data_IF_583761139446
#
_entry.id   IF_583761139446
#
_cell.length_a   1.000
_cell.length_b   1.000
_cell.length_c   1.000
_cell.angle_alpha   90.00
_cell.angle_beta   90.00
_cell.angle_gamma   90.00
#
_symmetry.space_group_name_H-M   'P 1'
#
loop_
_entity.id
_entity.type
_entity.pdbx_description
1 polymer ?
#
# COMPACT_ATOMS: atom_id res chain seq x y z
N UNK A 1 14.43 29.81 -8.07
CA UNK A 1 14.27 29.29 -7.03
C UNK A 1 14.70 27.23 -8.18
N UNK A 2 15.30 26.71 -7.19
CA UNK A 2 15.80 25.16 -7.63
C UNK A 2 14.07 24.54 -7.16
N UNK A 3 13.16 24.44 -8.59
CA UNK A 3 12.54 23.27 -8.53
C UNK A 3 12.69 22.28 -7.57
N UNK A 4 11.85 22.25 -6.47
CA UNK A 4 11.56 21.48 -5.54
C UNK A 4 11.45 19.98 -6.10
N UNK A 5 11.59 19.01 -5.71
CA UNK A 5 11.17 17.32 -6.53
C UNK A 5 11.05 16.64 -5.23
N UNK A 6 10.09 15.72 -5.56
CA UNK A 6 9.19 14.55 -4.67
C UNK A 6 10.16 13.28 -5.76
N UNK A 7 10.13 12.44 -4.88
CA UNK A 7 10.67 10.79 -5.25
C UNK A 7 9.49 10.40 -4.71
N UNK A 8 8.21 9.64 -5.49
CA UNK A 8 7.84 8.43 -5.10
C UNK A 8 7.79 7.29 -5.33
N UNK A 9 7.48 6.22 -4.36
CA UNK A 9 8.77 4.59 -4.36
C UNK A 9 7.17 4.14 -3.99
N UNK A 10 6.92 3.24 -4.96
CA UNK A 10 6.28 2.02 -4.72
C UNK A 10 6.38 0.66 -4.77
N UNK A 11 6.77 -0.21 -4.17
CA UNK A 11 7.09 -1.15 -4.02
C UNK A 11 6.13 -2.13 -4.13
N UNK A 12 6.21 -3.20 -5.35
CA UNK A 12 5.14 -4.16 -5.13
C UNK A 12 6.04 -5.25 -5.12
N UNK A 13 5.05 -6.81 -5.34
CA UNK A 13 6.01 -8.14 -5.11
C UNK A 13 6.95 -8.34 -5.70
N UNK A 14 6.89 -7.91 -7.09
CA UNK A 14 8.18 -8.54 -8.34
C UNK A 14 8.63 -7.41 -9.12
N UNK A 15 8.32 -5.77 -8.00
CA UNK A 15 8.67 -4.54 -8.81
C UNK A 15 8.70 -3.59 -7.96
N UNK A 16 9.16 -2.44 -8.33
CA UNK A 16 9.52 -1.37 -7.80
C UNK A 16 9.37 -0.22 -8.46
N UNK A 17 8.11 0.87 -8.43
CA UNK A 17 7.74 1.82 -9.39
C UNK A 17 8.59 3.33 -8.72
N UNK A 18 9.40 3.98 -9.32
CA UNK A 18 9.63 4.99 -8.83
C UNK A 18 9.21 6.18 -9.49
N UNK A 19 8.93 7.24 -9.06
CA UNK A 19 8.66 8.69 -10.27
C UNK A 19 9.64 9.79 -9.24
N UNK A 20 9.72 10.70 -10.25
CA UNK A 20 10.37 12.26 -9.91
C UNK A 20 9.70 12.95 -10.34
N UNK A 21 8.86 13.84 -9.53
CA UNK A 21 8.36 14.78 -9.45
C UNK A 21 8.20 16.24 -9.22
N UNK A 22 8.29 17.39 -10.26
CA UNK A 22 8.95 18.41 -10.19
C UNK A 22 8.22 19.53 -10.33
N UNK A 23 7.00 19.50 -9.28
CA UNK A 23 5.34 20.70 -8.92
C UNK A 23 4.10 19.23 -9.48
N UNK A 24 4.12 19.41 -10.45
CA UNK A 24 2.60 18.14 -10.88
C UNK A 24 3.17 17.53 -11.90
N UNK A 25 4.40 17.62 -12.68
CA UNK A 25 5.09 17.27 -13.77
C UNK A 25 6.27 16.00 -13.21
N UNK A 26 5.62 14.44 -13.91
CA UNK A 26 6.65 13.71 -13.51
C UNK A 26 7.81 13.79 -14.78
N UNK A 27 8.73 14.11 -14.06
CA UNK A 27 10.11 13.97 -15.07
C UNK A 27 11.17 12.99 -15.24
N UNK A 28 10.35 12.07 -14.40
CA UNK A 28 10.83 10.62 -14.80
C UNK A 28 10.23 9.40 -13.56
N UNK A 29 9.59 8.63 -14.55
CA UNK A 29 8.87 7.55 -14.35
C UNK A 29 9.57 6.41 -14.43
N UNK A 30 10.27 5.00 -13.69
CA UNK A 30 10.85 3.88 -13.99
C UNK A 30 9.83 2.71 -13.48
N UNK A 31 9.69 1.43 -14.19
CA UNK A 31 9.29 0.52 -13.53
C UNK A 31 10.77 -0.93 -13.43
N UNK A 32 11.06 -1.03 -12.20
CA UNK A 32 12.36 -1.96 -11.76
C UNK A 32 11.55 -3.11 -11.37
N UNK A 33 12.06 -3.78 -12.42
CA UNK A 33 11.85 -5.22 -11.88
C UNK A 33 12.99 -6.40 -11.30
N UNK A 34 12.17 -6.73 -10.22
CA UNK A 34 12.98 -7.53 -9.55
C UNK A 34 12.99 -9.58 -9.50
N UNK A 35 14.03 -10.31 -10.33
CA UNK A 35 13.92 -11.36 -10.99
C UNK A 35 13.36 -12.16 -9.87
N UNK A 36 12.84 -13.58 -9.46
CA UNK A 36 12.49 -14.31 -8.16
C UNK A 36 13.95 -14.93 -7.83
N UNK A 37 15.32 -14.92 -8.74
CA UNK A 37 16.20 -15.35 -8.20
C UNK A 37 17.05 -14.14 -7.32
N UNK A 38 16.84 -12.90 -7.72
CA UNK A 38 17.37 -11.67 -6.71
C UNK A 38 16.68 -11.63 -5.53
N UNK A 39 15.33 -11.83 -5.45
CA UNK A 39 14.49 -12.11 -4.06
C UNK A 39 14.63 -13.34 -3.64
N UNK A 40 15.17 -14.34 -3.76
CA UNK A 40 15.28 -15.62 -3.42
C UNK A 40 15.99 -15.47 -1.96
N UNK A 41 16.98 -14.85 -2.01
CA UNK A 41 17.49 -14.47 -0.97
C UNK A 41 17.19 -14.52 0.64
N UNK A 42 16.00 -13.59 0.67
CA UNK A 42 15.34 -12.81 1.22
C UNK A 42 14.50 -13.75 1.82
N UNK A 43 14.26 -14.10 3.15
CA UNK A 43 13.59 -14.97 4.14
C UNK A 43 12.10 -13.80 4.54
N UNK A 44 12.17 -12.78 5.06
CA UNK A 44 11.35 -11.43 5.08
C UNK A 44 11.16 -10.33 3.93
N UNK A 45 10.34 -10.09 3.79
CA UNK A 45 9.57 -9.14 2.67
C UNK A 45 10.65 -7.70 2.93
N UNK A 46 10.75 -7.24 4.56
CA UNK A 46 11.38 -6.15 4.84
C UNK A 46 12.91 -6.49 4.89
N UNK A 47 13.71 -7.76 5.10
CA UNK A 47 14.81 -7.77 4.53
C UNK A 47 15.20 -7.72 2.87
N UNK A 48 14.46 -6.76 2.13
CA UNK A 48 14.68 -6.56 0.88
C UNK A 48 14.68 -5.05 0.28
N UNK A 49 14.44 -4.13 1.99
CA UNK A 49 14.67 -3.22 1.78
C UNK A 49 15.94 -2.37 1.72
N UNK A 50 16.99 -2.42 1.38
CA UNK A 50 18.22 -2.35 1.16
C UNK A 50 19.09 -2.28 -0.11
N UNK A 51 18.47 -3.45 -0.42
CA UNK A 51 18.67 -4.27 -2.22
C UNK A 51 17.75 -3.69 -2.83
N UNK A 52 16.94 -3.13 -2.48
CA UNK A 52 15.57 -2.24 -3.40
C UNK A 52 16.17 -0.96 -3.73
N UNK A 53 16.77 -0.18 -2.28
CA UNK A 53 17.14 1.10 -2.15
C UNK A 53 18.28 1.53 -3.42
N UNK A 54 19.28 0.62 -3.06
CA UNK A 54 20.37 0.63 -4.06
C UNK A 54 19.87 0.75 -5.36
N UNK A 55 18.78 -0.11 -5.78
CA UNK A 55 18.48 -0.15 -7.64
C UNK A 55 17.77 1.42 -7.60
N UNK A 56 16.84 1.50 -6.83
CA UNK A 56 16.54 2.85 -7.23
C UNK A 56 17.65 3.96 -7.01
N UNK A 57 18.82 3.87 -6.36
CA UNK A 57 19.83 5.28 -6.35
C UNK A 57 20.89 4.91 -7.46
N UNK A 58 20.29 3.46 -8.21
CA UNK A 58 21.56 3.43 -9.52
C UNK A 58 20.64 4.45 -10.19
N UNK A 59 19.25 4.23 -10.43
CA UNK A 59 18.71 4.51 -11.80
C UNK A 59 18.03 5.63 -12.04
N UNK A 60 18.33 6.34 -10.10
CA UNK A 60 18.45 7.89 -10.51
C UNK A 60 19.58 8.56 -10.97
N UNK A 61 20.81 7.92 -10.49
CA UNK A 61 21.78 8.06 -10.94
C UNK A 61 22.01 8.08 -12.30
N UNK A 62 21.37 7.17 -13.22
CA UNK A 62 21.38 6.59 -14.17
C UNK A 62 20.65 7.51 -15.27
N UNK A 63 19.70 8.34 -14.49
CA UNK A 63 18.72 9.06 -15.49
C UNK A 63 19.26 10.84 -15.02
N UNK A 64 20.56 10.79 -14.55
CA UNK A 64 21.36 12.49 -14.29
C UNK A 64 20.45 12.83 -12.93
N UNK A 65 19.78 12.33 -11.90
CA UNK A 65 19.31 13.19 -11.15
C UNK A 65 19.37 13.13 -9.69
N UNK A 66 20.22 14.48 -9.77
CA UNK A 66 21.06 15.16 -8.78
C UNK A 66 19.77 14.46 -7.28
N UNK A 67 20.07 13.50 -6.38
CA UNK A 67 19.60 13.34 -5.19
C UNK A 67 19.16 14.40 -4.42
N UNK A 68 20.37 15.34 -3.89
CA UNK A 68 20.66 16.59 -3.50
C UNK A 68 19.11 17.20 -3.84
N UNK A 69 18.94 17.53 -5.24
CA UNK A 69 17.72 18.01 -5.20
C UNK A 69 16.05 17.72 -4.70
N UNK A 70 15.93 16.27 -4.02
CA UNK A 70 15.18 15.91 -3.59
C UNK A 70 14.75 16.60 -2.46
N UNK A 71 13.51 17.09 -1.91
CA UNK A 71 12.64 17.72 -0.58
C UNK A 71 12.07 16.94 -0.42
N UNK A 72 12.05 15.94 -0.56
CA UNK A 72 10.70 14.59 -0.16
C UNK A 72 10.69 13.26 -0.76
N UNK A 73 10.58 12.36 -0.24
CA UNK A 73 10.33 11.16 -0.95
C UNK A 73 9.31 10.61 0.10
N UNK A 74 8.45 9.81 -0.72
CA UNK A 74 7.11 9.31 -0.33
C UNK A 74 7.00 8.07 -0.78
N UNK A 75 6.74 7.09 0.01
CA UNK A 75 6.12 5.86 0.21
C UNK A 75 5.18 5.50 -0.20
N UNK A 76 4.77 4.39 -1.03
CA UNK A 76 3.62 3.74 -0.38
C UNK A 76 3.49 3.24 1.17
N UNK A 77 2.23 3.50 2.00
CA UNK A 77 2.33 3.44 2.77
C UNK A 77 2.18 1.45 3.10
N UNK A 78 2.93 1.06 4.62
CA UNK A 78 2.72 -0.64 4.61
C UNK A 78 1.63 -0.95 5.68
N UNK A 79 1.61 -2.39 6.11
CA UNK A 79 0.94 -2.78 7.13
C UNK A 79 1.13 -1.87 8.20
N UNK A 80 0.98 -0.94 8.91
CA UNK A 80 1.16 -0.56 10.35
C UNK A 80 -0.43 -0.39 10.86
N UNK A 81 -0.83 0.22 12.24
CA UNK A 81 -1.57 0.28 13.24
C UNK A 81 -2.50 0.86 12.32
N UNK A 82 -3.90 0.55 12.41
CA UNK A 82 -5.51 1.32 11.48
C UNK A 82 -4.65 3.10 12.26
N UNK A 83 -5.06 3.54 10.82
CA UNK A 83 -4.72 5.19 11.38
C UNK A 83 -5.44 5.94 10.05
N UNK A 84 -5.78 6.96 10.44
CA UNK A 84 -6.60 8.13 9.13
C UNK A 84 -6.24 7.98 7.81
N UNK A 85 -6.74 8.31 6.95
CA UNK A 85 -6.15 8.72 5.68
C UNK A 85 -5.35 10.37 6.06
N UNK A 86 -4.45 9.80 4.76
CA UNK A 86 -3.61 10.88 5.00
C UNK A 86 -2.27 10.90 4.64
N UNK A 87 -1.57 11.92 4.98
CA UNK A 87 0.20 11.63 4.56
C UNK A 87 1.18 11.98 6.17
N UNK A 88 1.96 10.91 6.36
CA UNK A 88 2.52 10.91 7.67
C UNK A 88 4.16 10.82 7.23
N UNK A 89 4.71 11.26 7.70
CA UNK A 89 5.93 11.37 8.06
C UNK A 89 6.42 10.32 8.66
N UNK A 90 7.69 9.57 8.01
CA UNK A 90 7.82 8.54 8.60
C UNK A 90 9.07 9.02 9.96
N UNK A 91 8.78 8.91 11.10
CA UNK A 91 9.06 8.56 12.38
C UNK A 91 9.61 7.77 13.10
N UNK A 92 10.33 7.52 13.80
CA UNK A 92 11.01 6.18 14.44
C UNK A 92 9.95 4.80 15.07
N UNK A 93 8.67 5.62 15.20
CA UNK A 93 7.69 4.28 15.83
C UNK A 93 7.47 3.71 14.38
N UNK A 94 6.96 4.67 13.20
CA UNK A 94 6.46 3.55 11.71
C UNK A 94 7.34 3.02 11.65
N UNK A 95 8.53 3.13 11.62
CA UNK A 95 9.78 2.09 11.12
C UNK A 95 9.90 0.74 11.71
N UNK A 96 9.69 1.38 13.35
CA UNK A 96 9.47 -0.15 14.34
C UNK A 96 8.00 -1.37 13.84
N UNK A 97 6.55 -0.05 13.51
CA UNK A 97 5.34 -1.31 13.36
C UNK A 97 6.35 -2.00 11.98
N UNK A 98 6.68 -1.01 11.00
CA UNK A 98 7.19 -2.09 9.71
C UNK A 98 8.09 -2.99 9.73
N UNK A 99 8.97 -2.99 10.34
CA UNK A 99 9.82 -3.90 10.69
C UNK A 99 9.35 -4.87 11.56
N UNK A 100 8.07 -4.51 12.54
CA UNK A 100 7.59 -5.97 13.55
C UNK A 100 6.30 -6.64 12.40
N UNK A 101 5.83 -6.16 11.62
CA UNK A 101 4.77 -6.52 10.52
C UNK A 101 3.62 -7.08 11.28
N UNK A 102 3.33 -6.72 12.16
CA UNK A 102 2.42 -7.30 13.38
C UNK A 102 1.08 -7.87 12.24
N UNK A 103 0.72 -6.44 11.05
CA UNK A 103 -0.62 -6.79 10.47
C UNK A 103 -0.27 -7.82 9.58
N UNK A 104 0.92 -8.42 9.32
CA UNK A 104 1.62 -8.88 8.08
C UNK A 104 2.81 -8.65 7.31
N UNK A 105 3.57 -9.27 6.58
CA UNK A 105 4.23 -8.72 5.60
C UNK A 105 3.47 -8.27 3.77
N UNK A 106 3.83 -7.24 3.72
CA UNK A 106 3.83 -7.32 2.45
C UNK A 106 4.49 -5.80 1.49
N UNK A 107 5.00 -5.85 0.56
CA UNK A 107 5.39 -5.50 -0.30
C UNK A 107 5.81 -3.90 -0.16
N UNK A 108 4.47 -3.64 0.05
CA UNK A 108 4.19 -2.13 0.75
C UNK A 108 4.73 -1.52 2.21
N UNK A 109 5.27 -2.64 2.83
CA UNK A 109 6.24 -2.49 4.35
C UNK A 109 7.65 -1.98 4.02
N UNK A 110 7.92 -1.96 2.85
CA UNK A 110 9.35 -1.29 2.21
C UNK A 110 9.03 0.02 1.53
N UNK A 111 8.09 0.68 1.95
CA UNK A 111 8.04 2.25 1.12
C UNK A 111 8.31 3.42 2.06
N UNK A 112 7.67 2.90 3.27
CA UNK A 112 8.39 3.69 4.58
C UNK A 112 9.81 3.80 4.67
N UNK A 113 10.61 2.27 5.07
CA UNK A 113 11.81 2.13 5.30
C UNK A 113 12.73 2.68 4.65
N UNK A 114 12.64 2.62 2.94
CA UNK A 114 13.36 2.71 1.50
C UNK A 114 13.21 4.35 1.50
N UNK A 115 12.25 5.18 1.92
CA UNK A 115 12.20 6.72 2.00
C UNK A 115 12.74 6.99 2.95
N UNK A 116 12.97 6.64 4.54
CA UNK A 116 13.57 7.29 5.24
C UNK A 116 14.71 6.97 5.25
N UNK A 117 15.57 5.50 4.92
CA UNK A 117 16.88 5.36 4.74
C UNK A 117 17.48 6.41 3.77
N UNK A 118 16.73 6.50 2.44
CA UNK A 118 17.29 7.76 1.55
C UNK A 118 17.11 9.41 2.46
N UNK A 119 16.86 9.51 2.83
CA UNK A 119 16.64 11.02 3.25
C UNK A 119 17.73 11.29 3.91
N UNK A 120 18.31 10.05 4.62
CA UNK A 120 19.47 10.01 5.71
C UNK A 120 21.04 10.83 5.04
N UNK A 121 20.71 10.57 3.77
CA UNK A 121 22.05 10.79 2.70
C UNK A 121 21.68 12.17 2.17
N UNK A 122 20.45 12.69 2.59
CA UNK A 122 19.92 14.59 1.97
C UNK A 122 19.92 15.02 2.87
N UNK A 123 20.47 16.23 3.05
CA UNK A 123 19.93 17.67 4.03
C UNK A 123 18.81 18.26 4.00
N UNK A 124 18.32 18.32 4.99
CA UNK A 124 16.83 19.47 4.90
C UNK A 124 15.36 17.94 4.44
N UNK A 125 15.70 16.93 3.60
CA UNK A 125 15.03 15.97 3.22
C UNK A 125 14.45 15.56 4.02
N UNK A 126 12.64 14.89 3.69
CA UNK A 126 11.72 14.43 4.80
C UNK A 126 11.28 13.21 3.82
N UNK A 127 10.65 12.13 4.86
CA UNK A 127 10.14 10.90 3.95
C UNK A 127 8.93 10.79 4.92
N UNK A 128 7.84 10.43 3.62
CA UNK A 128 6.62 10.31 4.01
C UNK A 128 5.94 9.31 3.44
N UNK A 129 4.58 8.50 4.04
CA UNK A 129 4.00 7.50 3.62
C UNK A 129 2.43 8.39 2.87
N UNK A 130 1.81 8.23 2.15
CA UNK A 130 0.66 8.73 2.03
C UNK A 130 -0.84 7.37 1.75
N UNK A 131 -1.90 7.51 2.62
CA UNK A 131 -2.95 6.69 2.42
C UNK A 131 -2.37 5.22 2.56
N UNK A 132 -2.03 4.96 3.29
CA UNK A 132 -1.89 3.69 3.91
C UNK A 132 -2.42 2.08 3.37
N UNK A 133 -1.97 1.46 3.40
CA UNK A 133 -2.82 0.08 2.90
C UNK A 133 -4.08 -0.42 4.06
N UNK A 134 -3.95 0.01 4.89
CA UNK A 134 -4.41 0.07 6.61
C UNK A 134 -4.79 1.00 6.68
N UNK A 135 -5.44 2.25 5.85
CA UNK A 135 -6.12 3.41 6.18
C UNK A 135 -7.63 2.97 7.31
N UNK A 136 -8.18 3.30 8.10
CA UNK A 136 -9.54 2.83 8.64
C UNK A 136 -10.62 3.99 9.46
N UNK A 137 -11.22 4.44 7.77
CA UNK A 137 -12.73 4.81 8.67
C UNK A 137 -13.52 4.61 8.69
N UNK A 138 -13.99 2.77 8.56
CA UNK A 138 -14.73 2.11 8.89
C UNK A 138 -16.09 3.06 9.81
N UNK A 139 -17.11 3.07 9.35
CA UNK A 139 -18.43 2.75 10.18
C UNK A 139 -18.41 1.35 11.21
N UNK A 140 -18.90 2.40 12.41
CA UNK A 140 -18.85 0.93 13.45
C UNK A 140 -20.05 -0.34 13.09
N UNK A 141 -21.57 -0.11 12.35
CA UNK A 141 -21.83 -0.67 11.61
C UNK A 141 -21.49 -1.98 10.69
N UNK A 142 -20.38 -1.06 10.15
CA UNK A 142 -19.34 -1.80 9.11
C UNK A 142 -18.58 -3.10 9.96
N UNK A 143 -18.36 -2.94 11.09
CA UNK A 143 -17.54 -3.79 11.68
C UNK A 143 -17.91 -5.17 11.72
N UNK A 144 -19.43 -5.08 11.90
CA UNK A 144 -19.33 -6.50 12.66
C UNK A 144 -19.83 -7.20 11.42
N UNK A 145 -19.16 -8.95 11.46
CA UNK A 145 -19.15 -10.19 10.86
C UNK A 145 -19.78 -10.87 10.82
N UNK A 146 -20.98 -10.85 11.95
CA UNK A 146 -22.36 -11.58 12.38
C UNK A 146 -21.36 -12.80 13.28
N UNK A 147 -20.36 -12.73 14.04
CA UNK A 147 -19.87 -13.60 14.22
C UNK A 147 -18.84 -13.39 15.72
N UNK A 148 -18.91 -13.38 17.25
CA UNK A 148 -17.90 -12.62 18.10
C UNK A 148 -16.44 -12.49 18.10
N UNK A 149 -15.96 -13.81 17.49
CA UNK A 149 -14.77 -14.44 16.91
C UNK A 149 -13.82 -13.81 15.83
N UNK A 150 -14.58 -12.83 14.90
CA UNK A 150 -14.27 -12.45 13.72
C UNK A 150 -14.31 -10.63 13.89
N UNK A 151 -13.29 -10.52 13.60
CA UNK A 151 -12.93 -9.17 13.01
C UNK A 151 -12.68 -8.47 11.88
N UNK A 152 -13.41 -7.18 11.55
CA UNK A 152 -13.12 -7.07 9.88
C UNK A 152 -11.77 -5.93 9.98
N UNK A 153 -10.97 -6.65 9.51
CA UNK A 153 -9.51 -5.54 9.29
C UNK A 153 -9.95 -4.85 8.03
N UNK A 154 -9.30 -3.35 8.32
CA UNK A 154 -9.64 -2.05 6.97
C UNK A 154 -8.12 -2.55 6.28
N UNK A 155 -8.14 -3.22 5.44
CA UNK A 155 -7.05 -3.57 4.44
C UNK A 155 -7.52 -3.33 2.76
N UNK A 156 -6.87 -2.62 2.14
CA UNK A 156 -7.43 -1.98 1.06
C UNK A 156 -6.65 -1.25 0.29
N UNK A 157 -6.71 -0.60 -0.97
CA UNK A 157 -6.13 -0.13 -1.97
C UNK A 157 -6.60 1.77 -1.40
N UNK A 158 -6.63 2.05 -0.50
CA UNK A 158 -6.97 3.57 0.24
C UNK A 158 -6.44 4.63 -0.59
N UNK A 159 -4.88 4.82 -0.85
CA UNK A 159 -4.37 5.60 -1.58
C UNK A 159 -4.95 5.79 -3.34
N UNK A 160 -5.00 4.68 -3.99
CA UNK A 160 -5.37 4.79 -5.12
C UNK A 160 -7.06 5.37 -4.84
N UNK A 161 -8.21 4.27 -4.25
CA UNK A 161 -9.37 5.30 -4.22
C UNK A 161 -9.52 6.52 -3.52
N UNK A 162 -8.82 7.34 -2.46
CA UNK A 162 -8.81 8.44 -2.13
C UNK A 162 -8.77 9.30 -3.74
N UNK A 163 -7.20 8.87 -4.45
CA UNK A 163 -6.88 9.80 -5.82
C UNK A 163 -8.04 9.66 -6.68
N UNK A 164 -8.87 8.79 -6.80
CA UNK A 164 -9.49 8.83 -7.87
C UNK A 164 -11.28 9.25 -7.46
N UNK A 165 -11.27 9.12 -6.48
CA UNK A 165 -12.35 9.99 -6.09
C UNK A 165 -12.10 11.74 -5.74
N UNK A 166 -10.70 11.91 -5.75
CA UNK A 166 -10.22 13.46 -5.11
C UNK A 166 -10.41 13.92 -7.04
N UNK A 167 -9.70 12.86 -7.98
CA UNK A 167 -9.62 13.38 -9.14
C UNK A 167 -11.14 13.18 -10.08
N UNK A 168 -12.52 12.79 -9.68
CA UNK A 168 -13.76 12.70 -9.90
C UNK A 168 -14.44 14.13 -9.12
N UNK A 169 -13.89 13.98 -8.07
CA UNK A 169 -14.39 15.62 -7.12
C UNK A 169 -14.09 16.88 -8.26
N UNK A 170 -13.10 17.18 -9.24
CA UNK A 170 -12.39 18.20 -9.87
C UNK A 170 -12.88 17.94 -10.91
N UNK A 171 -13.28 17.07 -11.49
CA UNK A 171 -14.02 16.76 -12.54
C UNK A 171 -15.54 17.44 -13.04
N UNK A 172 -16.23 16.85 -11.56
CA UNK A 172 -17.83 17.85 -11.38
C UNK A 172 -17.80 18.80 -10.38
N UNK A 173 -16.80 19.30 -10.11
CA UNK A 173 -16.49 20.76 -9.45
C UNK A 173 -17.17 20.52 -8.29
N UNK A 174 -17.29 19.60 -7.17
CA UNK A 174 -17.76 19.68 -6.19
C UNK A 174 -16.87 18.98 -4.77
N UNK A 175 -16.51 19.45 -3.72
CA UNK A 175 -15.11 19.08 -3.19
C UNK A 175 -15.92 17.60 -3.03
N UNK A 176 -14.61 16.76 -1.97
CA UNK A 176 -14.59 15.97 -2.34
C UNK A 176 -15.49 15.00 -0.85
N UNK A 177 -15.49 15.82 0.00
CA UNK A 177 -15.62 16.17 1.59
C UNK A 177 -17.89 16.01 1.40
N UNK A 178 -17.90 16.71 -0.11
CA UNK A 178 -19.26 16.81 -0.13
C UNK A 178 -19.88 15.32 -0.98
N UNK A 179 -18.94 14.69 -1.27
CA UNK A 179 -19.64 13.62 -2.03
C UNK A 179 -19.85 12.33 -1.37
N UNK A 180 -20.95 11.63 -2.20
CA UNK A 180 -20.83 10.23 -1.85
C UNK A 180 -20.58 9.64 -3.37
N UNK A 181 -19.78 8.31 -2.69
CA UNK A 181 -19.14 7.34 -3.90
C UNK A 181 -19.34 5.70 -3.68
N UNK A 182 -19.29 5.35 -4.82
CA UNK A 182 -18.71 3.71 -4.76
C UNK A 182 -17.33 3.94 -5.75
N UNK A 183 -16.45 3.39 -5.22
CA UNK A 183 -15.20 3.59 -6.03
C UNK A 183 -14.42 2.26 -5.68
N UNK A 184 -14.20 1.75 -7.24
CA UNK A 184 -13.90 0.21 -7.30
C UNK A 184 -12.56 -0.04 -8.20
N UNK A 185 -11.69 -0.27 -6.85
CA UNK A 185 -9.83 -0.46 -7.60
C UNK A 185 -9.96 -1.96 -7.92
N UNK A 186 -9.91 -1.73 -9.33
CA UNK A 186 -9.73 -3.43 -9.87
C UNK A 186 -8.52 -3.26 -10.14
N UNK A 187 -7.88 -4.39 -9.60
CA UNK A 187 -6.09 -4.50 -9.94
C UNK A 187 -5.63 -6.60 -9.60
N UNK A 188 -4.77 -6.76 -9.51
CA UNK A 188 -4.31 -7.90 -8.85
C UNK A 188 -5.07 -8.19 -7.47
N UNK A 189 -4.97 -7.29 -6.87
CA UNK A 189 -6.55 -7.37 -5.71
C UNK A 189 -7.47 -6.56 -6.12
N UNK A 190 -8.84 -6.61 -5.70
CA UNK A 190 -9.89 -5.94 -5.80
C UNK A 190 -10.38 -5.36 -4.70
N UNK A 191 -11.03 -4.24 -4.53
CA UNK A 191 -11.32 -3.21 -3.52
C UNK A 191 -12.52 -2.17 -3.94
N UNK A 192 -13.53 -2.49 -3.22
CA UNK A 192 -14.70 -1.79 -3.29
C UNK A 192 -15.33 -1.30 -2.30
N UNK A 193 -15.00 0.58 -2.25
CA UNK A 193 -15.30 1.26 -1.53
C UNK A 193 -16.82 2.31 -1.57
N UNK A 194 -17.12 2.44 -0.14
CA UNK A 194 -18.30 3.13 0.05
C UNK A 194 -17.81 4.44 0.61
N UNK A 195 -17.81 5.45 0.14
CA UNK A 195 -17.23 6.64 0.30
C UNK A 195 -18.07 7.45 1.04
N UNK A 196 -18.14 8.32 2.23
CA UNK A 196 -19.26 9.42 2.12
C UNK A 196 -18.74 10.58 3.00
N UNK A 197 -18.52 12.00 2.15
CA UNK A 197 -18.20 12.96 2.90
C UNK A 197 -16.40 12.82 2.86
N UNK A 198 -15.74 12.27 1.86
CA UNK A 198 -14.56 12.27 1.89
C UNK A 198 -13.80 10.93 2.80
N UNK A 199 -14.53 10.36 3.29
CA UNK A 199 -14.27 8.76 4.24
C UNK A 199 -14.46 7.79 3.55
N UNK A 200 -13.83 6.74 3.80
CA UNK A 200 -14.13 5.09 3.24
C UNK A 200 -14.97 4.35 4.46
N UNK A 201 -15.77 4.83 4.93
CA UNK A 201 -17.15 3.70 5.54
C UNK A 201 -17.30 2.91 5.34
N UNK A 202 -17.23 2.11 4.53
CA UNK A 202 -17.41 0.63 3.85
C UNK A 202 -16.48 -0.15 2.82
N UNK A 203 -15.78 -0.80 3.16
CA UNK A 203 -14.73 -1.60 2.37
C UNK A 203 -14.62 -3.51 2.57
N UNK A 204 -14.26 -3.95 1.17
CA UNK A 204 -13.61 -5.11 1.63
C UNK A 204 -12.06 -5.45 2.35
N UNK A 205 -11.75 -6.19 3.11
CA UNK A 205 -10.59 -6.86 3.12
C UNK A 205 -9.84 -7.24 1.86
N UNK A 206 -9.09 -6.34 1.19
CA UNK A 206 -8.75 -6.97 -0.48
C UNK A 206 -7.25 -7.66 -0.14
N UNK A 207 -6.61 -8.08 0.96
CA UNK A 207 -5.59 -8.69 1.27
C UNK A 207 -5.97 -10.49 1.76
N UNK A 208 -6.94 -10.41 2.60
CA UNK A 208 -7.35 -11.70 3.08
C UNK A 208 -8.55 -12.69 2.24
N UNK A 209 -8.47 -11.61 1.06
CA UNK A 209 -10.23 -12.36 0.27
C UNK A 209 -11.38 -11.90 0.39
N UNK A 210 -11.34 -10.95 1.10
CA UNK A 210 -13.06 -10.69 1.47
C UNK A 210 -13.40 -9.81 0.38
N UNK A 211 -14.99 -10.00 -0.24
CA UNK A 211 -15.18 -9.44 -1.14
C UNK A 211 -15.31 -9.95 -2.56
N UNK A 212 -15.08 -9.68 -4.14
CA UNK A 212 -15.32 -9.89 -5.20
C UNK A 212 -13.73 -10.37 -5.08
N UNK A 213 -13.77 -11.72 -5.87
CA UNK A 213 -12.59 -12.29 -6.58
C UNK A 213 -11.84 -11.41 -7.10
N UNK A 214 -10.47 -11.53 -7.38
CA UNK A 214 -9.47 -11.16 -8.20
C UNK A 214 -7.85 -11.87 -9.00
N UNK A 215 -7.58 -11.40 -9.88
CA UNK A 215 -6.47 -12.25 -10.28
C UNK A 215 -5.62 -13.15 -9.36
N UNK A 216 -5.31 -12.91 -7.91
CA UNK A 216 -4.57 -13.36 -7.20
C UNK A 216 -5.29 -13.91 -5.44
N UNK A 217 -6.52 -13.34 -5.73
CA UNK A 217 -7.23 -13.76 -4.49
C UNK A 217 -8.84 -14.20 -4.65
N UNK A 218 -9.03 -14.96 -4.05
CA UNK A 218 -10.45 -15.75 -4.83
C UNK A 218 -11.56 -14.84 -4.32
N UNK A 219 -11.58 -14.30 -3.34
CA UNK A 219 -12.88 -13.47 -2.61
C UNK A 219 -13.43 -14.30 -1.22
N UNK A 220 -14.69 -13.73 -1.31
CA UNK A 220 -15.19 -14.68 -0.29
C UNK A 220 -15.84 -15.73 -0.90
N UNK A 221 -15.58 -17.21 -0.12
CA UNK A 221 -16.03 -18.58 -0.78
C UNK A 221 -17.09 -18.82 0.72
N UNK A 222 -17.38 -19.73 -0.01
CA UNK A 222 -19.32 -20.90 0.99
C UNK A 222 -18.12 -21.17 2.28
N UNK A 223 -18.34 -20.45 4.15
CA UNK A 223 -18.05 -20.83 4.79
C UNK A 223 -17.88 -21.86 5.33
N UNK A 224 -18.90 -22.94 4.64
CA UNK A 224 -19.50 -24.31 5.08
C UNK A 224 -18.01 -25.13 4.32
N UNK A 225 -17.96 -24.85 2.94
CA UNK A 225 -17.20 -25.76 2.35
C UNK A 225 -15.61 -25.30 3.09
N UNK A 226 -14.97 -24.30 3.02
CA UNK A 226 -14.03 -23.76 3.59
C UNK A 226 -13.19 -24.20 4.78
N UNK A 227 -14.09 -24.55 5.63
CA UNK A 227 -14.21 -25.01 6.76
C UNK A 227 -14.10 -26.76 7.09
N UNK A 228 -15.22 -27.30 5.98
CA UNK A 228 -14.57 -28.87 5.75
C UNK A 228 -13.49 -28.91 4.71
N UNK A 229 -12.39 -28.11 4.28
CA UNK A 229 -11.33 -28.37 3.64
C UNK A 229 -10.55 -28.18 4.54
N UNK A 230 -10.61 -27.11 5.10
CA UNK A 230 -9.48 -26.64 6.79
C UNK A 230 -9.69 -28.33 7.29
N UNK A 231 -10.48 -29.14 7.36
CA UNK A 231 -10.74 -29.84 8.73
C UNK A 231 -10.60 -31.53 7.86
N UNK A 232 -10.27 -31.95 6.37
CA UNK A 232 -10.39 -32.85 6.07
C UNK A 232 -9.30 -33.47 6.55
N UNK A 233 -8.15 -33.07 6.50
CA UNK A 233 -6.55 -33.58 6.87
C UNK A 233 -5.85 -33.47 5.34
N UNK A 234 -6.45 -33.35 4.51
CA UNK A 234 -5.61 -33.22 3.54
C UNK A 234 -4.70 -32.19 2.91
N UNK A 235 -4.59 -31.06 3.55
CA UNK A 235 -4.38 -29.55 3.14
C UNK A 235 -3.75 -29.01 4.77
N UNK A 236 -2.78 -28.83 4.84
CA UNK A 236 -1.99 -27.87 6.17
C UNK A 236 -2.84 -26.49 5.94
N UNK A 237 -2.71 -25.60 6.95
CA UNK A 237 -3.16 -24.47 7.18
C UNK A 237 -2.29 -23.22 5.47
N UNK A 238 -1.23 -23.42 5.54
CA UNK A 238 -0.25 -22.66 5.03
C UNK A 238 -0.56 -23.19 3.25
N UNK A 239 -1.07 -24.08 2.73
CA UNK A 239 -1.36 -25.14 1.54
C UNK A 239 -2.96 -24.11 0.99
N UNK A 240 -3.82 -24.22 2.29
CA UNK A 240 -5.05 -23.40 1.88
C UNK A 240 -5.16 -22.01 2.33
N UNK A 241 -4.18 -21.19 3.00
CA UNK A 241 -3.80 -19.90 2.84
C UNK A 241 -2.89 -19.85 1.24
N UNK A 242 -2.59 -20.86 0.33
CA UNK A 242 -2.40 -20.00 -0.56
C UNK A 242 -2.86 -20.54 -1.70
N UNK A 243 -4.23 -21.27 -1.24
CA UNK A 243 -5.55 -21.45 -2.49
C UNK A 243 -6.49 -20.07 -2.41
N UNK A 244 -6.36 -19.94 -1.66
CA UNK A 244 -7.47 -18.65 -1.16
C UNK A 244 -7.08 -16.83 -1.99
#
# INVERSE_FOLDING_TARGET
MEESRILAINPGSTSTKIAVYQGSKSIFLKNIKHSSEDLKPFKKIVDQFHFRKEIILKELKDADIDINSIVAIVGRGGLVKPIESGVYEVNDQLIADLHESKLGEHASNLGGLIAHDIIKTISGARAFIADPVVVDELEDVARYTGHPKFIRHSIFHALNQKATARKHSKAVDTPYEELNLIVAHLGGGISVGAHRKGRIIDVNNALDGDGPFSPERTGTLPCGQVAALCFSGEYTHEQVKKMI
#
